data_IF_996543013182
#
_entry.id   IF_996543013182
#
_cell.length_a   1.000
_cell.length_b   1.000
_cell.length_c   1.000
_cell.angle_alpha   90.00
_cell.angle_beta   90.00
_cell.angle_gamma   90.00
#
_symmetry.space_group_name_H-M   'P 1'
#
loop_
_entity.id
_entity.type
_entity.pdbx_description
1 polymer ?
#
# COMPACT_ATOMS: atom_id res chain seq x y z
N UNK A 1 -3.53 10.96 9.67
CA UNK A 1 -4.74 11.10 9.76
C UNK A 1 -4.19 10.98 11.83
N UNK A 2 -4.37 10.38 12.33
CA UNK A 2 -4.21 10.07 13.79
C UNK A 2 -2.79 10.72 14.37
N UNK A 3 -1.76 11.08 13.50
CA UNK A 3 -1.02 11.83 14.02
C UNK A 3 -0.90 13.26 13.76
N UNK A 4 -1.81 13.61 13.03
CA UNK A 4 -2.08 15.14 12.71
C UNK A 4 -2.97 15.51 14.50
N UNK A 5 -4.10 14.80 14.00
CA UNK A 5 -5.13 14.76 15.65
C UNK A 5 -4.30 14.79 16.85
N UNK A 6 -3.27 13.87 17.07
CA UNK A 6 -2.59 13.96 18.29
C UNK A 6 -1.87 15.50 18.21
N UNK A 7 -0.66 15.54 17.52
CA UNK A 7 -0.38 16.66 17.11
C UNK A 7 -0.84 17.99 17.56
N UNK A 8 -1.92 18.11 16.74
CA UNK A 8 -3.18 19.14 17.57
C UNK A 8 -3.03 19.68 18.44
N UNK A 9 -3.72 17.88 19.63
CA UNK A 9 -4.44 18.12 20.87
C UNK A 9 -3.10 18.31 22.04
N UNK A 10 -1.75 17.94 21.13
CA UNK A 10 -0.53 17.71 22.18
C UNK A 10 0.14 19.20 22.04
N UNK A 11 -0.29 20.01 21.05
CA UNK A 11 0.38 21.52 20.77
C UNK A 11 2.30 21.56 19.96
N UNK A 12 2.05 20.34 19.49
CA UNK A 12 3.41 20.10 18.86
C UNK A 12 3.30 20.58 17.37
N UNK A 13 3.06 21.67 16.75
CA UNK A 13 2.65 22.28 15.78
C UNK A 13 3.99 22.20 15.15
N UNK A 14 5.10 22.46 15.62
CA UNK A 14 6.44 22.75 14.75
C UNK A 14 7.46 21.30 14.25
N UNK A 15 6.73 19.98 14.80
CA UNK A 15 7.78 19.15 14.51
C UNK A 15 6.63 18.19 13.94
N UNK A 16 5.35 18.53 13.37
CA UNK A 16 4.76 17.42 12.89
C UNK A 16 5.75 16.59 11.31
N UNK A 17 6.42 17.52 10.70
CA UNK A 17 7.17 17.53 9.29
C UNK A 17 7.98 15.90 10.05
N UNK A 18 8.85 16.36 10.67
CA UNK A 18 9.68 15.29 11.07
C UNK A 18 9.21 13.80 11.70
N UNK A 19 8.17 14.02 12.25
CA UNK A 19 7.76 12.71 13.39
C UNK A 19 7.09 11.78 12.10
N UNK A 20 6.48 12.55 11.26
CA UNK A 20 5.93 12.02 9.88
C UNK A 20 7.05 11.13 9.00
N UNK A 21 7.94 11.79 8.65
CA UNK A 21 9.04 11.57 8.36
C UNK A 21 9.80 10.17 9.11
N UNK A 22 10.16 10.77 10.22
CA UNK A 22 10.46 9.40 11.20
C UNK A 22 10.02 8.03 11.61
N UNK A 23 8.23 8.40 11.29
CA UNK A 23 7.06 6.85 11.53
C UNK A 23 7.63 6.33 10.50
N UNK A 24 7.63 7.18 8.91
CA UNK A 24 7.51 6.35 7.95
C UNK A 24 8.84 5.83 7.63
N UNK A 25 10.06 6.43 7.78
CA UNK A 25 11.39 5.61 7.97
C UNK A 25 11.29 4.30 9.21
N UNK A 26 10.83 4.54 10.16
CA UNK A 26 11.35 3.48 11.05
C UNK A 26 9.64 2.40 10.54
N UNK A 27 8.84 2.78 9.82
CA UNK A 27 7.86 1.62 9.67
C UNK A 27 8.18 0.95 8.26
N UNK A 28 8.88 1.51 7.18
CA UNK A 28 9.70 1.28 6.24
C UNK A 28 11.16 -0.05 6.65
N UNK A 29 11.33 0.46 7.68
CA UNK A 29 12.66 -0.32 8.35
C UNK A 29 11.80 -1.87 9.06
N UNK A 30 11.28 -1.50 9.63
CA UNK A 30 10.37 -2.46 10.64
C UNK A 30 9.55 -3.44 9.18
N UNK A 31 9.39 -3.04 8.62
CA UNK A 31 8.24 -3.73 6.97
C UNK A 31 9.91 -4.89 6.37
N UNK A 32 10.86 -4.09 6.42
CA UNK A 32 12.32 -4.25 5.15
C UNK A 32 12.41 -5.93 5.85
N UNK A 33 12.76 -5.40 7.69
CA UNK A 33 13.33 -6.31 8.39
C UNK A 33 12.76 -7.32 9.02
N UNK A 34 11.18 -7.66 8.81
CA UNK A 34 10.22 -8.09 9.10
C UNK A 34 10.22 -9.41 7.56
N UNK A 35 10.40 -8.68 5.97
CA UNK A 35 9.78 -9.27 5.29
C UNK A 35 11.33 -9.25 4.34
N UNK A 36 12.56 -9.54 5.17
CA UNK A 36 14.09 -9.66 4.56
C UNK A 36 14.34 -10.96 3.75
N UNK A 37 13.53 -11.79 3.79
CA UNK A 37 13.37 -13.10 3.40
C UNK A 37 13.20 -12.90 1.38
N UNK A 38 11.93 -12.06 1.73
CA UNK A 38 10.92 -11.64 0.33
C UNK A 38 11.99 -10.79 -0.38
N UNK A 39 12.39 -9.73 0.37
CA UNK A 39 13.29 -8.69 -0.66
C UNK A 39 14.46 -9.77 -1.01
N UNK A 40 15.15 -10.44 0.01
CA UNK A 40 15.99 -11.17 -0.98
C UNK A 40 15.93 -12.13 -1.74
N UNK A 41 14.84 -12.73 -1.84
CA UNK A 41 13.84 -13.62 -2.74
C UNK A 41 14.00 -12.62 -4.00
N UNK A 42 12.96 -11.56 -4.36
CA UNK A 42 12.78 -10.20 -5.10
C UNK A 42 14.08 -9.71 -5.42
N UNK A 43 15.56 -9.34 -4.87
CA UNK A 43 16.56 -9.46 -5.47
C UNK A 43 16.87 -9.66 -6.27
N UNK A 44 17.78 -11.38 -6.02
CA UNK A 44 17.79 -12.33 -6.45
C UNK A 44 17.01 -13.07 -7.68
N UNK A 45 16.41 -12.60 -7.45
CA UNK A 45 14.88 -12.92 -8.84
C UNK A 45 15.49 -11.47 -9.60
N UNK A 46 15.31 -10.46 -9.83
CA UNK A 46 15.61 -8.88 -10.50
C UNK A 46 17.53 -9.63 -11.20
N UNK A 47 17.89 -10.06 -10.18
CA UNK A 47 19.48 -10.38 -10.80
C UNK A 47 19.33 -11.49 -11.68
N UNK A 48 18.80 -12.50 -11.48
CA UNK A 48 18.45 -13.54 -12.59
C UNK A 48 18.08 -13.33 -13.90
N UNK A 49 17.09 -12.34 -13.30
CA UNK A 49 16.08 -11.61 -14.72
C UNK A 49 17.14 -11.19 -15.82
N UNK A 50 18.02 -10.28 -15.31
CA UNK A 50 19.09 -9.54 -15.90
C UNK A 50 19.85 -9.86 -16.22
N UNK A 51 19.90 -11.59 -16.20
CA UNK A 51 20.81 -12.97 -16.94
C UNK A 51 20.39 -13.72 -17.50
N UNK A 52 18.56 -13.19 -17.99
CA UNK A 52 18.56 -14.19 -19.20
C UNK A 52 17.46 -15.03 -18.63
N UNK A 53 17.53 -15.19 -17.14
CA UNK A 53 16.78 -16.37 -16.22
C UNK A 53 15.59 -15.93 -15.84
N UNK A 54 14.20 -16.52 -15.83
CA UNK A 54 12.80 -16.70 -15.70
C UNK A 54 13.15 -16.78 -13.83
N UNK A 55 13.08 -16.22 -13.08
CA UNK A 55 13.14 -16.69 -11.33
C UNK A 55 11.38 -15.59 -10.88
N UNK A 56 10.44 -16.32 -10.16
CA UNK A 56 9.54 -16.06 -9.51
C UNK A 56 9.87 -14.61 -8.73
N UNK A 57 10.56 -14.37 -7.99
CA UNK A 57 10.86 -13.38 -7.59
C UNK A 57 10.88 -12.50 -7.98
N UNK A 58 11.41 -12.67 -9.51
CA UNK A 58 11.76 -10.46 -10.35
C UNK A 58 10.26 -10.74 -10.56
N UNK A 59 9.37 -11.53 -11.25
CA UNK A 59 7.94 -11.11 -11.52
C UNK A 59 7.32 -10.31 -10.57
N UNK A 60 7.36 -11.07 -8.94
CA UNK A 60 7.06 -10.16 -8.09
C UNK A 60 7.17 -8.83 -7.64
N UNK A 61 8.71 -8.76 -7.63
CA UNK A 61 9.39 -7.53 -7.74
C UNK A 61 8.62 -6.32 -8.63
N UNK A 62 8.65 -6.90 -9.95
CA UNK A 62 7.66 -6.58 -11.30
C UNK A 62 6.53 -6.09 -10.68
N UNK A 63 5.42 -6.76 -10.50
CA UNK A 63 4.48 -6.75 -10.33
C UNK A 63 3.65 -5.61 -9.02
N UNK A 64 5.02 -5.38 -8.18
CA UNK A 64 4.71 -4.58 -7.00
C UNK A 64 5.02 -3.24 -7.97
N UNK A 65 5.99 -3.12 -8.32
CA UNK A 65 6.42 -1.92 -9.34
C UNK A 65 5.37 -1.45 -9.84
N UNK A 66 4.61 -2.14 -10.67
CA UNK A 66 3.32 -2.07 -11.74
C UNK A 66 2.03 -1.61 -10.81
N UNK A 67 1.92 -2.38 -9.50
CA UNK A 67 0.92 -2.11 -8.66
C UNK A 67 0.92 -0.33 -7.73
N UNK A 68 2.42 0.17 -7.55
CA UNK A 68 2.61 1.15 -7.46
C UNK A 68 2.74 2.31 -8.50
N UNK A 69 2.43 1.88 -9.91
CA UNK A 69 2.49 3.11 -11.09
C UNK A 69 1.11 3.53 -10.71
N UNK A 70 0.02 3.66 -10.85
CA UNK A 70 -1.06 3.99 -10.30
C UNK A 70 -1.46 4.59 -9.59
N UNK A 71 -1.01 4.90 -8.19
CA UNK A 71 -0.38 5.01 -7.28
C UNK A 71 -0.08 6.56 -7.27
N UNK A 72 1.12 6.36 -7.73
CA UNK A 72 1.84 7.60 -7.78
C UNK A 72 2.03 8.40 -8.91
N UNK A 73 1.07 8.18 -10.24
CA UNK A 73 0.75 9.11 -10.68
C UNK A 73 -0.52 9.82 -10.26
N UNK A 74 -1.03 9.19 -9.89
CA UNK A 74 -2.30 9.79 -9.67
C UNK A 74 -2.07 11.26 -7.95
N UNK A 75 -1.25 10.47 -7.56
CA UNK A 75 -0.86 11.42 -6.21
C UNK A 75 0.39 12.64 -6.86
N UNK A 76 1.01 12.45 -8.03
CA UNK A 76 1.36 14.01 -8.92
C UNK A 76 0.64 14.64 -9.10
N UNK A 77 -0.36 13.97 -10.04
CA UNK A 77 -1.20 14.97 -10.70
C UNK A 77 -2.29 15.08 -9.69
N UNK A 78 -2.68 14.51 -9.25
CA UNK A 78 -3.76 14.74 -8.36
C UNK A 78 -3.94 15.87 -7.15
N UNK A 79 -2.75 15.93 -6.87
CA UNK A 79 -2.18 16.52 -5.74
C UNK A 79 -2.85 17.69 -5.22
N UNK A 80 -3.02 18.50 -6.13
CA UNK A 80 -3.69 20.31 -5.83
C UNK A 80 -5.02 19.61 -5.51
N UNK A 81 -5.91 18.31 -6.12
CA UNK A 81 -7.61 18.35 -5.41
C UNK A 81 -7.71 17.33 -4.56
N UNK A 82 -6.79 16.98 -3.77
CA UNK A 82 -6.72 16.24 -2.70
C UNK A 82 -6.17 16.82 -1.75
N UNK A 83 -5.35 18.19 -1.44
CA UNK A 83 -5.33 18.78 -0.39
C UNK A 83 -6.58 20.29 -0.74
N UNK A 84 -7.14 20.26 -1.46
CA UNK A 84 -7.81 21.57 -1.39
C UNK A 84 -9.20 21.14 -0.98
N UNK A 85 -9.63 19.68 -1.66
CA UNK A 85 -11.34 19.18 -1.39
C UNK A 85 -11.76 18.09 -0.71
N UNK A 86 -10.73 17.25 -0.47
CA UNK A 86 -10.66 16.19 0.29
C UNK A 86 -10.75 15.55 1.71
N UNK A 87 -10.04 17.07 2.11
CA UNK A 87 -8.93 17.17 3.50
C UNK A 87 -10.08 17.63 4.62
N UNK A 88 -11.46 17.22 4.84
CA UNK A 88 -12.45 17.41 5.77
C UNK A 88 -12.83 16.63 6.34
N UNK A 89 -13.03 16.64 8.25
CA UNK A 89 -13.52 15.93 8.64
C UNK A 89 -14.52 14.97 9.00
N UNK A 90 -15.42 15.53 7.87
CA UNK A 90 -16.26 14.67 7.66
C UNK A 90 -15.96 13.21 6.31
N UNK A 91 -15.17 13.88 5.42
CA UNK A 91 -14.70 13.17 4.42
C UNK A 91 -14.00 12.13 4.73
N UNK A 92 -12.91 11.97 5.81
CA UNK A 92 -11.99 11.27 6.58
C UNK A 92 -12.95 10.64 7.01
N UNK A 93 -14.29 11.22 7.99
CA UNK A 93 -15.13 9.95 8.84
C UNK A 93 -16.38 8.90 7.95
N UNK A 94 -16.24 9.47 6.93
CA UNK A 94 -17.41 8.18 5.93
C UNK A 94 -16.76 7.76 5.05
N UNK A 95 -14.95 8.02 4.88
CA UNK A 95 -14.63 7.26 3.84
C UNK A 95 -13.98 5.85 5.16
N UNK A 96 -13.07 6.90 6.30
CA UNK A 96 -12.80 5.04 7.31
C UNK A 96 -14.20 4.27 7.75
N UNK A 97 -15.58 4.50 7.82
CA UNK A 97 -16.04 3.95 7.87
C UNK A 97 -16.79 2.99 6.51
N UNK A 98 -16.66 4.02 5.66
CA UNK A 98 -17.21 3.04 4.20
C UNK A 98 -16.11 2.20 3.77
N UNK A 99 -14.54 2.16 3.86
CA UNK A 99 -13.89 1.66 3.46
C UNK A 99 -13.76 0.25 4.02
N UNK A 100 -13.76 0.99 5.52
CA UNK A 100 -13.78 -0.39 6.76
C UNK A 100 -14.51 -1.52 6.91
N UNK A 101 -15.78 -0.99 6.54
CA UNK A 101 -16.97 -2.03 6.21
C UNK A 101 -16.84 -2.59 5.10
N UNK A 102 -16.04 -2.46 3.47
CA UNK A 102 -15.70 -3.21 2.34
C UNK A 102 -14.63 -4.09 2.55
N UNK A 103 -13.47 -3.55 3.54
CA UNK A 103 -13.06 -4.72 4.10
C UNK A 103 -13.55 -5.59 4.87
N UNK A 104 -14.43 -5.41 5.48
CA UNK A 104 -15.13 -6.54 6.25
C UNK A 104 -15.99 -7.53 5.13
N UNK A 105 -16.57 -6.55 4.30
CA UNK A 105 -17.32 -7.55 3.45
C UNK A 105 -16.14 -8.54 2.67
N UNK A 106 -15.37 -7.68 1.92
CA UNK A 106 -14.07 -8.70 1.05
C UNK A 106 -13.77 -9.65 1.94
N UNK A 107 -13.58 -9.83 3.67
CA UNK A 107 -12.49 -10.11 4.19
C UNK A 107 -13.80 -11.87 4.58
N UNK A 108 -15.13 -11.68 4.49
CA UNK A 108 -16.05 -12.53 4.68
C UNK A 108 -16.52 -12.82 3.54
N UNK A 109 -16.76 -12.45 2.54
CA UNK A 109 -16.95 -12.96 1.19
C UNK A 109 -15.57 -13.55 0.19
N UNK A 110 -14.59 -12.84 0.37
CA UNK A 110 -13.66 -13.31 -0.69
C UNK A 110 -13.59 -14.73 -0.73
N UNK A 111 -13.13 -15.56 -1.46
CA UNK A 111 -12.96 -16.78 -1.59
C UNK A 111 -11.28 -16.81 -1.07
N UNK A 112 -10.90 -17.92 -0.55
CA UNK A 112 -9.77 -17.90 0.25
C UNK A 112 -8.75 -18.76 -0.09
N UNK A 113 -8.57 -18.67 -1.87
CA UNK A 113 -7.86 -19.89 -2.49
C UNK A 113 -6.67 -19.63 -2.90
N UNK A 114 -6.14 -18.40 -3.57
CA UNK A 114 -5.43 -17.82 -3.98
C UNK A 114 -4.06 -17.21 -3.03
N UNK A 115 -2.49 -17.67 -3.18
CA UNK A 115 -1.39 -17.67 -2.94
C UNK A 115 -0.64 -16.56 -3.90
N UNK A 116 0.27 -15.85 -3.01
CA UNK A 116 1.11 -14.98 -3.85
C UNK A 116 2.10 -15.96 -5.04
N UNK A 117 2.70 -16.87 -5.27
CA UNK A 117 2.65 -17.70 -6.25
C UNK A 117 2.01 -17.38 -7.52
N UNK A 118 0.24 -17.46 -7.08
CA UNK A 118 -1.00 -17.28 -8.18
C UNK A 118 -0.78 -16.13 -8.85
N UNK A 119 0.10 -14.31 -8.06
CA UNK A 119 -0.15 -13.52 -8.48
C UNK A 119 0.15 -13.53 -9.94
N UNK A 120 -0.68 -12.09 -10.73
CA UNK A 120 -0.51 -12.26 -12.16
C UNK A 120 -0.76 -10.60 -12.13
N UNK A 121 -0.40 -10.27 -13.49
CA UNK A 121 -0.14 -8.83 -14.33
C UNK A 121 -1.82 -8.25 -14.01
N UNK A 122 -2.69 -8.77 -14.19
CA UNK A 122 -3.99 -8.13 -14.32
C UNK A 122 -4.25 -8.34 -12.81
N UNK A 123 -4.36 -9.13 -11.96
CA UNK A 123 -4.41 -8.74 -10.00
C UNK A 123 -3.73 -7.97 -10.02
N UNK A 124 -2.55 -7.50 -9.83
CA UNK A 124 -1.36 -6.52 -9.89
C UNK A 124 -1.95 -5.24 -10.21
N UNK A 125 -2.34 -4.69 -11.46
CA UNK A 125 -3.14 -4.02 -11.82
C UNK A 125 -4.37 -3.15 -10.97
N UNK A 126 -4.81 -4.45 -10.83
CA UNK A 126 -6.07 -3.81 -9.91
C UNK A 126 -6.11 -3.44 -8.62
N UNK A 127 -5.19 -4.13 -8.21
CA UNK A 127 -4.87 -3.51 -6.59
C UNK A 127 -3.94 -2.83 -6.53
N UNK A 128 -3.00 -2.20 -7.92
CA UNK A 128 -2.66 -0.95 -7.82
C UNK A 128 -3.64 0.56 -8.14
N UNK A 129 -4.77 -0.21 -9.20
CA UNK A 129 -5.86 0.95 -9.54
C UNK A 129 -6.43 1.66 -7.96
N UNK A 130 -7.39 -0.12 -7.22
CA UNK A 130 -7.56 0.68 -6.33
C UNK A 130 -6.78 1.15 -5.05
N UNK A 131 -5.37 0.82 -4.77
CA UNK A 131 -4.52 1.91 -4.01
C UNK A 131 -4.41 2.96 -4.71
N UNK A 132 -5.14 3.86 -5.86
CA UNK A 132 -5.20 5.32 -5.54
C UNK A 132 -6.25 5.99 -5.02
N UNK A 133 -7.31 4.75 -4.11
CA UNK A 133 -8.14 5.49 -3.87
C UNK A 133 -7.55 5.58 -2.26
N UNK A 134 -6.30 5.29 -1.34
CA UNK A 134 -5.51 5.07 -0.82
C UNK A 134 -4.99 6.84 -0.78
N UNK A 135 -5.33 7.78 -1.52
CA UNK A 135 -4.93 8.93 -1.44
C UNK A 135 -6.16 10.01 -0.72
N UNK A 136 -7.50 9.21 -0.78
CA UNK A 136 -8.53 10.03 0.07
C UNK A 136 -8.40 9.66 1.11
N UNK A 137 -8.34 10.89 2.17
CA UNK A 137 -8.13 11.13 3.69
C UNK A 137 -9.15 10.26 4.00
N UNK A 138 -8.24 9.67 5.17
CA UNK A 138 -9.58 8.72 5.77
C UNK A 138 -9.41 7.13 5.22
N UNK A 139 -8.81 6.57 4.19
CA UNK A 139 -8.78 5.84 3.16
C UNK A 139 -7.27 5.02 3.70
N UNK A 140 -7.21 3.41 4.70
CA UNK A 140 -6.18 2.94 5.13
C UNK A 140 -5.55 2.59 3.41
N UNK A 141 -4.28 2.94 3.22
CA UNK A 141 -3.69 2.00 2.25
C UNK A 141 -3.59 1.21 1.96
N UNK A 142 -3.24 0.03 2.55
CA UNK A 142 -3.39 -1.07 3.62
C UNK A 142 -4.16 -1.98 3.68
N UNK A 143 -5.48 -1.50 4.18
CA UNK A 143 -6.76 -1.88 4.12
C UNK A 143 -7.53 -1.81 2.59
N UNK A 144 -7.28 -1.09 1.39
CA UNK A 144 -8.00 -0.61 0.56
C UNK A 144 -6.66 -1.92 -0.21
N UNK A 145 -5.37 -2.11 -0.30
CA UNK A 145 -4.85 -3.02 -1.54
C UNK A 145 -5.15 -4.59 -0.37
N UNK A 146 -5.45 -4.75 0.59
CA UNK A 146 -5.63 -5.77 1.58
C UNK A 146 -7.34 -6.48 0.90
N UNK A 147 -8.03 -5.62 0.84
CA UNK A 147 -9.72 -5.24 0.22
C UNK A 147 -9.88 -5.76 -1.14
N UNK A 148 -9.07 -5.43 -2.05
CA UNK A 148 -8.74 -5.84 -3.56
C UNK A 148 -7.84 -6.64 -3.85
N UNK A 149 -6.88 -7.37 -3.23
CA UNK A 149 -6.52 -8.71 -2.80
C UNK A 149 -7.64 -9.76 -2.28
N UNK A 150 -8.57 -9.34 -1.46
CA UNK A 150 -9.34 -10.40 -0.93
C UNK A 150 -10.71 -10.87 -1.83
N UNK A 151 -11.26 -9.21 -2.71
CA UNK A 151 -11.71 -10.05 -3.56
C UNK A 151 -11.33 -10.64 -5.25
N UNK A 152 -10.33 -10.63 -4.65
CA UNK A 152 -9.47 -11.23 -6.26
C UNK A 152 -9.05 -12.17 -5.34
N UNK A 153 -9.87 -12.75 -4.54
CA UNK A 153 -9.31 -14.36 -3.78
C UNK A 153 -8.49 -14.32 -3.68
N UNK A 154 -7.21 -13.64 -2.65
CA UNK A 154 -6.02 -14.07 -2.19
C UNK A 154 -6.60 -14.31 -0.83
N UNK A 155 -5.86 -15.29 -0.14
CA UNK A 155 -5.87 -15.85 1.32
C UNK A 155 -5.27 -14.45 2.46
N UNK A 156 -5.96 -14.13 3.26
CA UNK A 156 -5.53 -13.22 4.00
C UNK A 156 -4.25 -12.89 4.20
N UNK A 157 -3.62 -13.65 4.82
CA UNK A 157 -1.64 -13.61 5.24
C UNK A 157 -1.23 -12.91 3.55
N UNK A 158 -1.53 -13.54 2.68
CA UNK A 158 -1.10 -13.40 1.39
C UNK A 158 -1.39 -11.87 0.75
N UNK A 159 -2.73 -11.87 1.20
CA UNK A 159 -3.27 -10.43 0.61
C UNK A 159 -2.28 -9.12 1.40
N UNK A 160 -2.32 -9.33 3.08
CA UNK A 160 -1.60 -8.46 4.00
C UNK A 160 0.00 -8.82 3.60
N UNK A 161 0.47 -10.02 3.23
CA UNK A 161 1.77 -9.71 3.13
C UNK A 161 2.27 -9.36 1.97
N UNK A 162 1.57 -9.21 0.64
CA UNK A 162 1.63 -8.55 -0.67
C UNK A 162 1.44 -7.02 -0.63
N UNK A 163 0.32 -6.24 0.44
CA UNK A 163 -0.23 -5.30 0.54
C UNK A 163 1.19 -4.41 1.63
N UNK A 164 1.65 -5.56 2.65
CA UNK A 164 3.40 -4.43 3.44
C UNK A 164 4.24 -4.61 2.32
N UNK A 165 4.65 -5.61 1.49
CA UNK A 165 5.61 -5.28 0.25
C UNK A 165 5.47 -4.19 -0.50
N UNK A 166 4.50 -4.29 -1.29
CA UNK A 166 3.73 -2.96 -1.95
C UNK A 166 4.04 -1.48 -1.23
N UNK A 167 4.25 -1.45 0.54
CA UNK A 167 4.21 -0.59 0.72
C UNK A 167 5.83 0.27 0.82
N UNK A 168 6.70 -0.66 0.56
CA UNK A 168 8.06 -0.36 0.19
C UNK A 168 8.61 0.26 -0.84
N UNK A 169 7.97 0.01 -2.09
CA UNK A 169 8.22 1.10 -3.25
C UNK A 169 7.22 2.28 -2.68
N UNK A 170 5.85 2.13 -2.62
CA UNK A 170 5.16 3.41 -1.99
C UNK A 170 5.62 4.37 -1.17
N UNK A 171 6.15 4.08 -0.45
CA UNK A 171 6.91 4.84 1.09
C UNK A 171 7.90 5.44 0.11
N UNK A 172 9.18 4.32 -0.18
CA UNK A 172 9.90 5.24 -0.89
C UNK A 172 9.65 5.87 -2.05
N UNK A 173 8.76 6.24 -2.71
CA UNK A 173 8.14 7.29 -3.89
C UNK A 173 7.33 8.71 -3.25
N UNK A 174 6.62 8.30 -2.03
CA UNK A 174 6.29 9.27 -1.10
C UNK A 174 7.02 10.04 -0.64
N UNK A 175 8.08 9.59 -0.40
CA UNK A 175 9.48 10.20 0.93
C UNK A 175 10.37 11.01 0.76
N UNK A 176 10.73 10.51 -1.31
CA UNK A 176 11.72 11.28 -1.86
C UNK A 176 11.37 12.39 -2.55
#
# INVERSE_FOLDING_TARGET
GHLRVVSDIMGLSENTLVMDVAVHVGTLFAVALYFWRDLFFMISGVASAARGRRHDGGKLAGYLIIATIPVAAAGYFGQSLIENSLRTIEIVGWTTIGFGLLLFVADRTGMKILKLDHMNLPNAVVIGLAQMLALVPGTSRSGITITAARFLGYERTEAARFSMLLSIPAIAGAGL
#
